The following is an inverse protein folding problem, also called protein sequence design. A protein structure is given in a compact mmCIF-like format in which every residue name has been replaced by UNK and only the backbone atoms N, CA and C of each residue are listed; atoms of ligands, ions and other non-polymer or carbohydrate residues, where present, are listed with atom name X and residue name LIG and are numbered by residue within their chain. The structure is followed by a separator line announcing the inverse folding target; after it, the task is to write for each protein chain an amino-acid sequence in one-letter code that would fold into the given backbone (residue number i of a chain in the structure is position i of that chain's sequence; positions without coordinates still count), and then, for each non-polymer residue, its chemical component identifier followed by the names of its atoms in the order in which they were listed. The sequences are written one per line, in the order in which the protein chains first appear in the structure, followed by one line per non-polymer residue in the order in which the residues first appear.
data_IF_429412863630
#
_entry.id   IF_429412863630
#
_cell.length_a   1.000
_cell.length_b   1.000
_cell.length_c   1.000
_cell.angle_alpha   90.00
_cell.angle_beta   90.00
_cell.angle_gamma   90.00
#
_symmetry.space_group_name_H-M   'P 1'
#
loop_
_entity.id
_entity.type
_entity.pdbx_description
1 polymer ?
#
# COMPACT_ATOMS: atom_id res chain seq x y z
N UNK A 1 45.85 34.11 23.13
CA UNK A 1 47.21 33.77 23.36
C UNK A 1 47.38 32.63 22.40
N UNK A 2 47.79 32.64 21.03
CA UNK A 2 48.40 31.77 20.34
C UNK A 2 47.77 30.70 19.67
N UNK A 3 47.30 31.53 18.01
CA UNK A 3 46.99 30.81 16.93
C UNK A 3 48.31 30.01 16.06
N UNK A 4 47.92 28.54 15.84
CA UNK A 4 48.72 27.74 14.86
C UNK A 4 47.43 27.47 13.80
N UNK A 5 47.49 28.25 12.66
CA UNK A 5 47.32 27.28 11.23
C UNK A 5 47.98 26.92 10.61
N UNK A 6 48.00 25.54 9.71
CA UNK A 6 48.42 25.19 9.04
C UNK A 6 47.91 24.36 7.95
N UNK A 7 48.35 25.03 6.86
CA UNK A 7 47.41 25.12 5.73
C UNK A 7 48.33 23.96 4.96
N UNK A 8 47.57 23.49 3.63
CA UNK A 8 47.90 22.75 2.84
C UNK A 8 48.18 21.47 2.48
N UNK A 9 47.28 20.94 1.14
CA UNK A 9 47.91 20.48 -0.13
C UNK A 9 46.81 20.03 -1.07
N UNK A 10 46.42 20.70 -2.09
CA UNK A 10 45.90 20.37 -3.02
C UNK A 10 46.51 19.35 -3.94
N UNK A 11 45.92 18.44 -4.73
CA UNK A 11 46.45 17.33 -5.43
C UNK A 11 45.45 17.37 -6.85
N UNK A 12 45.57 17.92 -7.71
CA UNK A 12 45.02 17.14 -9.10
C UNK A 12 45.49 16.33 -9.80
N UNK A 13 45.23 15.64 -10.59
CA UNK A 13 45.22 14.71 -11.88
C UNK A 13 44.38 13.49 -11.82
N UNK A 14 43.97 13.44 -13.19
CA UNK A 14 44.06 13.57 -14.41
C UNK A 14 42.63 12.85 -15.24
N UNK A 15 42.34 13.78 -16.33
CA UNK A 15 41.63 12.99 -17.18
C UNK A 15 42.08 12.08 -17.93
N UNK A 16 41.28 11.32 -17.95
CA UNK A 16 41.39 9.99 -19.22
C UNK A 16 40.46 9.53 -19.66
N UNK A 17 40.12 9.89 -20.73
CA UNK A 17 39.10 9.98 -21.84
C UNK A 17 39.44 8.70 -22.83
N UNK A 18 38.78 7.28 -23.51
CA UNK A 18 38.83 6.80 -24.54
C UNK A 18 37.65 6.78 -25.31
N UNK A 19 37.91 6.76 -26.16
CA UNK A 19 36.98 6.97 -28.01
C UNK A 19 36.78 5.96 -28.40
N UNK A 20 35.73 5.66 -28.73
CA UNK A 20 35.36 5.18 -30.34
C UNK A 20 35.91 3.97 -30.38
N UNK A 21 34.96 2.80 -31.00
CA UNK A 21 34.65 2.64 -32.42
C UNK A 21 33.29 1.98 -32.40
N UNK A 22 32.98 2.44 -33.56
CA UNK A 22 31.73 1.51 -33.88
C UNK A 22 32.24 1.11 -35.29
N UNK A 23 31.46 -0.06 -35.89
CA UNK A 23 30.99 -0.64 -37.28
C UNK A 23 30.42 -1.79 -36.87
N UNK A 24 29.03 -2.19 -37.30
CA UNK A 24 28.45 -1.96 -38.89
C UNK A 24 28.47 -3.04 -39.32
N UNK A 25 27.14 -3.18 -39.93
CA UNK A 25 26.78 -3.77 -41.19
C UNK A 25 26.24 -5.15 -40.94
N UNK A 26 24.57 -4.82 -41.19
CA UNK A 26 23.96 -5.67 -42.43
C UNK A 26 24.57 -6.63 -43.11
N UNK A 27 22.90 -8.03 -42.92
CA UNK A 27 22.44 -8.41 -44.22
C UNK A 27 21.24 -9.81 -43.63
N UNK A 28 19.98 -9.58 -43.89
CA UNK A 28 19.40 -9.82 -45.09
C UNK A 28 18.98 -11.24 -45.86
N UNK A 29 18.29 -12.08 -45.56
CA UNK A 29 17.73 -12.69 -46.52
C UNK A 29 16.16 -13.77 -46.14
N UNK A 30 15.66 -13.64 -46.61
CA UNK A 30 14.70 -14.35 -47.03
C UNK A 30 13.96 -15.77 -46.87
N UNK A 31 12.86 -15.52 -46.52
CA UNK A 31 11.70 -16.73 -47.12
C UNK A 31 12.22 -18.03 -47.21
N UNK A 32 10.99 -18.96 -46.39
CA UNK A 32 9.81 -19.61 -47.18
C UNK A 32 9.06 -20.11 -46.57
N UNK A 33 7.55 -20.26 -46.86
CA UNK A 33 6.41 -20.60 -46.98
C UNK A 33 6.80 -22.25 -46.84
N UNK A 34 5.32 -22.99 -46.47
CA UNK A 34 4.58 -23.57 -46.94
C UNK A 34 3.36 -24.09 -45.58
N UNK A 35 2.50 -23.88 -45.69
CA UNK A 35 0.84 -24.07 -46.34
C UNK A 35 0.65 -25.63 -45.87
N UNK A 36 -0.08 -25.73 -45.04
CA UNK A 36 -0.77 -26.95 -44.98
C UNK A 36 -2.32 -26.99 -43.92
N UNK A 37 -3.42 -26.78 -45.12
CA UNK A 37 -4.70 -26.60 -44.77
C UNK A 37 -5.63 -28.13 -44.33
N UNK A 38 -6.69 -27.58 -44.26
CA UNK A 38 -8.07 -28.20 -44.34
C UNK A 38 -8.16 -29.45 -42.96
N UNK A 39 -9.32 -29.35 -42.70
CA UNK A 39 -10.81 -29.44 -42.93
C UNK A 39 -11.49 -30.26 -41.92
N UNK A 40 -12.30 -29.66 -41.31
CA UNK A 40 -13.91 -29.99 -41.53
C UNK A 40 -14.90 -30.19 -39.63
N UNK A 41 -15.78 -28.83 -39.63
CA UNK A 41 -17.16 -29.05 -39.18
C UNK A 41 -17.52 -30.16 -39.68
N UNK A 42 -19.07 -30.55 -38.84
CA UNK A 42 -19.95 -29.92 -38.07
C UNK A 42 -20.87 -31.28 -37.10
N UNK A 43 -21.09 -30.93 -35.84
CA UNK A 43 -22.08 -31.99 -35.87
C UNK A 43 -22.85 -31.56 -34.78
N UNK A 44 -24.67 -30.97 -35.04
CA UNK A 44 -25.67 -30.29 -34.51
C UNK A 44 -26.34 -31.65 -33.50
N UNK A 45 -26.89 -31.43 -32.51
CA UNK A 45 -28.16 -31.74 -32.36
C UNK A 45 -28.48 -31.56 -30.59
N UNK A 46 -29.18 -31.13 -30.18
CA UNK A 46 -30.68 -31.17 -29.59
C UNK A 46 -30.90 -32.12 -28.41
N UNK A 47 -31.18 -31.29 -27.46
CA UNK A 47 -32.80 -31.25 -27.24
C UNK A 47 -33.13 -31.83 -26.28
N UNK A 48 -34.18 -31.05 -25.05
CA UNK A 48 -34.70 -30.81 -24.19
C UNK A 48 -34.85 -31.47 -22.66
N UNK A 49 -34.97 -30.54 -21.83
CA UNK A 49 -36.66 -30.18 -20.81
C UNK A 49 -36.87 -31.39 -19.85
N UNK A 50 -36.97 -30.76 -18.51
CA UNK A 50 -37.43 -31.90 -17.61
C UNK A 50 -37.66 -31.62 -16.59
N UNK A 51 -38.10 -30.78 -15.50
CA UNK A 51 -39.08 -30.74 -14.48
C UNK A 51 -38.62 -30.01 -13.24
N UNK A 52 -39.58 -29.34 -13.10
CA UNK A 52 -39.40 -28.67 -11.66
C UNK A 52 -39.63 -30.04 -9.95
N UNK A 53 -39.40 -29.77 -9.08
CA UNK A 53 -39.48 -30.00 -8.35
C UNK A 53 -39.25 -29.09 -6.61
N UNK A 54 -40.32 -28.39 -6.63
CA UNK A 54 -40.34 -28.33 -5.16
C UNK A 54 -39.96 -28.43 -3.86
N UNK A 55 -39.56 -28.11 -3.21
CA UNK A 55 -39.87 -28.43 -1.71
C UNK A 55 -38.94 -26.83 -0.77
N UNK A 56 -40.47 -26.12 -0.02
CA UNK A 56 -39.90 -25.59 0.80
C UNK A 56 -39.35 -26.10 2.50
N UNK A 57 -38.51 -25.20 2.56
CA UNK A 57 -38.81 -25.57 3.91
C UNK A 57 -37.17 -24.14 4.90
N UNK A 58 -37.85 -23.32 5.36
CA UNK A 58 -37.39 -22.83 6.66
C UNK A 58 -36.34 -21.85 6.52
N UNK A 59 -36.82 -20.91 6.55
CA UNK A 59 -36.71 -18.97 6.73
C UNK A 59 -35.77 -18.99 7.94
N UNK A 60 -34.45 -19.05 7.86
CA UNK A 60 -33.18 -18.40 8.50
C UNK A 60 -32.75 -16.93 8.43
N UNK A 61 -33.97 -15.88 8.71
CA UNK A 61 -33.34 -14.59 8.60
C UNK A 61 -32.02 -14.50 9.34
N UNK A 62 -30.90 -14.23 8.49
CA UNK A 62 -29.78 -13.27 8.40
C UNK A 62 -30.48 -11.92 7.99
N UNK A 63 -30.41 -10.98 8.86
CA UNK A 63 -30.28 -9.66 8.23
C UNK A 63 -28.74 -9.65 7.84
N UNK A 64 -28.64 -9.19 6.52
CA UNK A 64 -27.84 -8.81 5.79
C UNK A 64 -28.26 -7.46 5.72
N UNK A 65 -27.67 -7.00 6.43
CA UNK A 65 -27.84 -5.24 6.12
C UNK A 65 -27.42 -4.83 5.11
N UNK A 66 -28.57 -4.53 4.33
CA UNK A 66 -28.16 -3.76 2.66
C UNK A 66 -27.45 -3.09 2.78
N UNK A 67 -26.09 -2.69 2.63
CA UNK A 67 -25.31 -2.18 2.02
C UNK A 67 -25.55 -1.55 0.97
N UNK A 68 -26.03 -0.44 1.13
CA UNK A 68 -26.68 0.49 -0.20
C UNK A 68 -25.48 0.66 -1.53
N UNK A 69 -25.82 0.05 -2.49
CA UNK A 69 -24.84 0.09 -3.29
C UNK A 69 -23.84 1.88 -3.32
N UNK A 70 -22.30 1.58 -3.63
CA UNK A 70 -22.04 2.77 -3.16
C UNK A 70 -22.18 3.92 -4.87
N UNK A 71 -22.17 4.64 -4.33
CA UNK A 71 -22.36 6.04 -5.58
C UNK A 71 -21.31 5.95 -6.55
N UNK A 72 -21.91 6.05 -7.95
CA UNK A 72 -20.78 5.95 -9.15
C UNK A 72 -20.56 7.02 -8.95
N UNK A 73 -19.29 7.72 -10.05
CA UNK A 73 -18.57 8.50 -9.85
C UNK A 73 -19.08 10.10 -10.17
N UNK A 74 -20.07 9.60 -11.69
CA UNK A 74 -20.67 10.83 -12.22
C UNK A 74 -21.91 11.06 -11.08
N UNK A 75 -22.71 9.70 -10.83
CA UNK A 75 -23.54 9.77 -9.95
C UNK A 75 -23.25 10.68 -8.42
N UNK A 76 -22.28 10.61 -8.04
CA UNK A 76 -22.03 11.43 -6.72
C UNK A 76 -21.79 12.74 -6.54
N UNK A 77 -22.08 13.44 -8.21
CA UNK A 77 -21.72 15.26 -8.28
C UNK A 77 -19.97 15.37 -8.68
N UNK A 78 -19.44 14.06 -9.27
CA UNK A 78 -18.21 14.23 -9.97
C UNK A 78 -18.64 14.51 -11.68
N UNK A 79 -17.64 15.34 -11.59
CA UNK A 79 -17.45 15.16 -13.88
C UNK A 79 -16.08 15.25 -14.03
N UNK A 80 -15.92 14.65 -15.32
CA UNK A 80 -14.67 14.57 -15.78
C UNK A 80 -13.94 15.72 -16.12
N UNK A 81 -12.55 15.90 -15.46
CA UNK A 81 -11.61 17.27 -15.81
C UNK A 81 -10.49 16.56 -17.00
N UNK A 82 -9.72 17.87 -17.72
CA UNK A 82 -8.82 17.16 -17.97
C UNK A 82 -7.85 18.27 -17.51
N UNK A 83 -6.29 17.68 -17.83
CA UNK A 83 -5.30 18.89 -17.30
C UNK A 83 -4.02 16.87 -16.70
N UNK A 84 -3.12 18.27 -16.07
CA UNK A 84 -2.17 17.20 -15.56
C UNK A 84 -2.03 17.23 -14.49
N UNK A 85 -1.63 16.47 -13.07
CA UNK A 85 -1.55 16.57 -11.57
C UNK A 85 -0.05 15.66 -11.63
N UNK A 86 0.50 16.41 -10.85
CA UNK A 86 1.61 15.96 -10.05
C UNK A 86 1.78 15.37 -9.33
N UNK A 87 2.27 14.03 -8.25
CA UNK A 87 2.14 13.15 -7.74
C UNK A 87 3.02 12.36 -6.84
N UNK A 88 3.12 12.46 -5.51
CA UNK A 88 4.39 11.13 -5.12
C UNK A 88 4.08 11.09 -3.34
N UNK A 89 4.70 10.02 -3.25
CA UNK A 89 4.89 9.40 -1.58
C UNK A 89 4.36 8.06 -1.37
N UNK A 90 3.41 7.81 -0.53
CA UNK A 90 3.92 6.06 -0.51
C UNK A 90 3.75 5.54 -1.75
N UNK A 91 4.53 4.23 -1.33
CA UNK A 91 5.02 3.18 -2.25
C UNK A 91 3.69 1.73 -2.28
N UNK A 92 2.90 2.07 -1.06
CA UNK A 92 2.40 1.38 -0.40
C UNK A 92 0.95 1.14 -1.77
N UNK A 93 0.67 2.19 -2.04
CA UNK A 93 -0.54 2.55 -2.66
C UNK A 93 0.08 2.49 -4.44
N UNK A 94 1.03 2.78 -4.75
CA UNK A 94 1.93 2.28 -5.49
C UNK A 94 0.73 1.62 -7.27
N UNK A 95 0.84 0.67 -7.03
CA UNK A 95 0.12 -0.39 -7.66
C UNK A 95 -1.40 -0.05 -8.03
N UNK A 96 -2.11 0.95 -7.01
CA UNK A 96 -3.72 0.85 -6.48
C UNK A 96 -3.53 2.77 -8.06
N UNK A 97 -2.67 3.30 -7.43
CA UNK A 97 -2.20 4.69 -7.69
C UNK A 97 -2.05 5.01 -9.67
N UNK A 98 -1.58 3.80 -9.71
CA UNK A 98 -0.80 3.28 -11.15
C UNK A 98 -2.31 2.56 -12.03
N UNK A 99 -3.38 1.99 -11.17
CA UNK A 99 -4.37 1.41 -12.04
C UNK A 99 -5.39 3.02 -12.33
N UNK A 100 -5.55 3.64 -11.17
CA UNK A 100 -6.45 4.52 -10.97
C UNK A 100 -6.15 5.79 -12.17
N UNK A 101 -4.59 6.18 -11.91
CA UNK A 101 -4.10 6.81 -13.23
C UNK A 101 -5.06 6.29 -14.51
N UNK A 102 -4.47 5.68 -14.63
CA UNK A 102 -4.59 4.81 -16.52
C UNK A 102 -5.98 4.43 -16.61
N UNK A 103 -6.85 4.22 -15.41
CA UNK A 103 -8.40 4.13 -15.96
C UNK A 103 -9.50 5.59 -15.93
N UNK A 104 -8.45 6.59 -15.00
CA UNK A 104 -9.13 8.12 -15.07
C UNK A 104 -8.82 8.50 -16.13
N UNK A 105 -7.63 8.57 -16.68
CA UNK A 105 -7.06 8.98 -17.66
C UNK A 105 -7.89 8.75 -19.13
N UNK A 106 -8.30 7.30 -18.94
CA UNK A 106 -9.04 6.80 -20.21
C UNK A 106 -10.62 7.16 -20.22
N UNK A 107 -11.22 7.36 -18.68
CA UNK A 107 -11.95 7.57 -18.77
C UNK A 107 -12.75 9.16 -18.81
N UNK A 108 -12.05 9.94 -18.52
CA UNK A 108 -11.81 11.09 -18.75
C UNK A 108 -10.93 12.03 -19.69
N UNK A 109 -10.55 11.33 -20.74
CA UNK A 109 -9.42 11.76 -21.86
C UNK A 109 -8.51 12.87 -21.03
N UNK A 110 -7.93 12.49 -19.75
CA UNK A 110 -7.34 13.03 -18.74
C UNK A 110 -5.97 13.09 -19.16
N UNK A 111 -4.85 13.46 -19.05
CA UNK A 111 -3.04 12.93 -19.06
C UNK A 111 -2.14 13.48 -17.35
N UNK A 112 -2.67 12.84 -16.42
CA UNK A 112 -1.75 12.48 -15.30
C UNK A 112 -1.06 11.85 -15.65
N UNK A 113 0.02 12.80 -14.99
CA UNK A 113 1.12 11.91 -14.97
C UNK A 113 1.74 10.72 -14.03
N UNK A 114 2.48 10.03 -14.25
CA UNK A 114 2.97 8.79 -13.54
C UNK A 114 2.84 9.22 -11.90
N UNK A 115 2.89 8.37 -10.93
CA UNK A 115 2.61 8.83 -9.90
C UNK A 115 4.40 8.39 -9.08
N UNK A 116 4.53 9.24 -8.67
CA UNK A 116 6.28 9.30 -8.32
C UNK A 116 6.78 8.65 -7.10
N UNK A 117 5.90 7.67 -6.26
CA UNK A 117 6.55 7.33 -5.25
C UNK A 117 7.56 7.29 -3.85
N UNK A 118 8.54 6.90 -3.97
CA UNK A 118 9.41 7.58 -3.04
C UNK A 118 9.46 7.63 -1.59
N UNK A 119 7.79 6.80 -0.72
CA UNK A 119 7.57 6.43 0.61
C UNK A 119 6.88 8.04 1.35
N UNK A 120 6.25 7.72 2.37
CA UNK A 120 4.91 8.74 2.98
C UNK A 120 6.11 9.96 3.21
N UNK A 121 7.15 9.82 4.16
CA UNK A 121 8.11 11.00 3.72
C UNK A 121 8.18 12.01 2.78
N UNK A 122 8.92 11.64 2.11
CA UNK A 122 8.90 12.24 0.39
C UNK A 122 7.53 12.79 0.00
N UNK A 123 6.80 12.07 0.00
CA UNK A 123 5.04 12.60 -0.53
C UNK A 123 4.58 13.60 0.24
N UNK A 124 4.95 13.85 1.45
CA UNK A 124 4.94 14.84 2.83
C UNK A 124 5.63 15.84 2.37
N UNK A 125 6.66 15.92 2.13
CA UNK A 125 8.13 16.72 2.02
C UNK A 125 7.72 17.85 0.21
N UNK A 126 7.42 16.46 -0.51
CA UNK A 126 7.41 17.51 -1.63
C UNK A 126 6.01 17.83 -2.11
N UNK A 127 4.82 17.73 -1.38
CA UNK A 127 3.69 18.00 -1.01
C UNK A 127 3.92 20.05 -0.28
N UNK A 128 4.44 19.60 1.01
CA UNK A 128 5.10 21.12 1.37
C UNK A 128 5.75 21.65 0.71
N UNK A 129 6.55 21.20 0.28
CA UNK A 129 7.42 22.19 -1.06
C UNK A 129 7.13 22.55 -2.37
N UNK A 130 5.39 22.43 -2.50
CA UNK A 130 4.53 22.71 -3.75
C UNK A 130 5.26 22.11 -4.99
N UNK A 131 6.13 20.63 -4.82
CA UNK A 131 6.70 20.08 -5.94
C UNK A 131 5.27 18.81 -6.64
N UNK A 132 4.77 18.95 -5.70
CA UNK A 132 3.32 17.88 -6.15
C UNK A 132 1.94 18.50 -6.07
N UNK A 133 0.75 18.07 -6.52
CA UNK A 133 -0.48 18.58 -6.45
C UNK A 133 -1.15 18.08 -5.57
N UNK A 134 -0.89 16.62 -5.42
CA UNK A 134 -1.40 16.19 -4.14
C UNK A 134 -0.50 15.00 -3.36
N UNK A 135 -0.14 14.84 -2.40
CA UNK A 135 1.02 13.54 -2.25
C UNK A 135 -0.28 12.13 -1.52
N UNK A 136 0.57 11.06 -1.57
CA UNK A 136 0.25 10.05 -1.16
C UNK A 136 0.88 9.68 0.64
N UNK A 137 0.28 9.16 1.35
CA UNK A 137 0.91 8.99 3.36
C UNK A 137 -0.07 7.94 3.30
N UNK A 138 1.26 6.70 3.98
CA UNK A 138 0.24 5.87 5.12
C UNK A 138 0.12 6.52 6.54
N UNK A 139 0.87 8.38 6.42
CA UNK A 139 0.57 8.63 7.44
C UNK A 139 0.07 10.01 7.50
N UNK A 140 -0.57 10.25 8.47
CA UNK A 140 -1.66 11.73 8.71
C UNK A 140 -0.44 13.17 8.93
N UNK A 141 -0.44 14.14 8.49
CA UNK A 141 -0.05 15.02 8.78
C UNK A 141 0.59 15.39 10.43
N UNK A 142 1.37 15.56 10.61
CA UNK A 142 1.67 16.06 11.91
C UNK A 142 1.31 17.36 12.19
N UNK A 143 0.95 18.00 13.44
CA UNK A 143 0.30 19.90 13.52
C UNK A 143 1.60 20.53 12.75
N UNK A 144 3.16 20.48 12.82
CA UNK A 144 3.55 21.71 12.48
C UNK A 144 3.70 20.80 11.02
N UNK A 145 3.52 19.66 9.97
CA UNK A 145 3.64 19.72 8.47
C UNK A 145 2.25 20.29 8.30
N UNK A 146 0.88 20.10 9.07
CA UNK A 146 -0.10 20.65 8.47
C UNK A 146 -0.31 22.48 8.61
N UNK A 147 0.45 22.97 9.33
CA UNK A 147 0.91 24.51 9.96
C UNK A 147 1.95 24.60 8.47
N UNK A 148 2.75 23.87 8.25
CA UNK A 148 3.52 24.22 6.87
C UNK A 148 3.22 24.20 5.85
N UNK A 149 2.29 23.34 5.97
CA UNK A 149 1.41 23.09 4.50
C UNK A 149 0.76 24.25 4.09
N UNK A 150 -0.15 24.78 5.10
CA UNK A 150 -1.38 25.79 5.17
C UNK A 150 -0.52 26.78 4.77
N UNK A 151 0.58 27.00 5.41
CA UNK A 151 1.41 28.48 5.08
C UNK A 151 2.34 28.58 3.68
N UNK A 152 2.67 27.34 2.95
CA UNK A 152 3.69 27.76 1.84
C UNK A 152 2.86 27.04 0.46
N UNK A 153 1.86 26.25 0.87
CA UNK A 153 1.47 25.47 -0.38
C UNK A 153 -0.05 25.63 -0.58
N UNK A 154 -0.98 25.58 0.61
CA UNK A 154 -2.24 26.03 0.65
C UNK A 154 -2.96 27.39 0.67
N UNK A 155 -1.97 28.40 0.72
CA UNK A 155 -2.48 29.45 0.58
C UNK A 155 -3.20 30.17 1.70
N UNK A 156 -2.47 29.59 2.78
CA UNK A 156 -3.45 29.99 4.15
C UNK A 156 -4.48 29.08 4.70
N UNK A 157 -5.24 27.82 3.38
CA UNK A 157 -6.41 27.18 3.33
C UNK A 157 -5.71 25.79 4.48
N UNK A 158 -5.85 25.56 4.82
CA UNK A 158 -5.86 23.75 5.52
C UNK A 158 -5.49 22.38 4.69
N UNK A 159 -4.25 21.91 4.87
CA UNK A 159 -3.52 20.91 4.70
C UNK A 159 -4.53 19.96 5.27
N UNK A 160 -5.31 18.83 4.10
CA UNK A 160 -6.44 17.70 4.63
C UNK A 160 -5.32 16.54 4.53
N UNK A 161 -6.05 15.24 5.03
CA UNK A 161 -6.00 13.96 5.07
C UNK A 161 -7.24 13.11 4.69
N UNK A 162 -7.19 12.85 3.30
CA UNK A 162 -8.16 11.98 2.72
C UNK A 162 -8.10 10.54 2.44
N UNK A 163 -8.47 9.61 3.77
CA UNK A 163 -8.30 8.42 3.59
C UNK A 163 -9.23 7.59 1.78
N UNK A 164 -7.59 7.07 1.49
CA UNK A 164 -8.68 6.56 -0.34
C UNK A 164 -8.20 4.98 -0.07
N UNK A 165 -7.39 4.52 0.19
CA UNK A 165 -6.85 2.99 0.33
C UNK A 165 -6.78 2.36 1.65
N UNK A 166 -7.62 1.32 1.96
CA UNK A 166 -6.85 0.36 2.92
C UNK A 166 -6.23 -0.34 2.82
N UNK A 167 -4.66 -0.36 3.19
CA UNK A 167 -3.75 -1.46 2.40
C UNK A 167 -3.58 -2.36 4.07
N UNK A 168 -3.60 -3.46 3.76
CA UNK A 168 -3.60 -4.27 4.47
C UNK A 168 -1.82 -4.92 4.70
N UNK A 169 -1.29 -5.15 5.44
CA UNK A 169 0.32 -5.41 5.86
C UNK A 169 0.85 -6.60 5.91
N UNK A 170 1.00 -7.28 4.72
CA UNK A 170 1.07 -8.60 4.93
C UNK A 170 2.74 -9.18 5.61
N UNK A 171 2.55 -9.68 6.83
CA UNK A 171 3.80 -10.47 7.33
C UNK A 171 4.35 -11.18 6.66
N UNK A 172 5.18 -10.80 5.32
CA UNK A 172 5.46 -12.04 3.79
C UNK A 172 6.96 -12.75 4.31
N UNK A 173 7.29 -13.91 4.23
CA UNK A 173 8.07 -14.99 4.81
C UNK A 173 8.53 -15.31 3.22
N UNK A 174 10.08 -15.71 3.23
CA UNK A 174 10.41 -16.89 2.33
C UNK A 174 10.84 -17.88 2.99
N UNK A 175 10.16 -18.94 3.65
CA UNK A 175 10.46 -20.40 4.39
C UNK A 175 10.42 -21.50 3.51
N UNK A 176 11.55 -22.35 3.37
CA UNK A 176 10.87 -23.66 2.28
C UNK A 176 10.36 -24.43 3.43
N UNK A 177 8.90 -24.83 2.60
CA UNK A 177 8.15 -26.22 3.37
C UNK A 177 7.13 -25.70 4.84
N UNK A 178 7.48 -24.62 4.49
CA UNK A 178 6.64 -23.66 5.77
C UNK A 178 5.24 -23.16 4.65
N UNK A 179 3.88 -23.17 5.07
CA UNK A 179 3.03 -22.41 4.11
C UNK A 179 2.22 -22.58 5.02
N UNK A 180 2.32 -22.44 6.67
CA UNK A 180 0.76 -22.16 7.55
C UNK A 180 1.32 -21.72 8.77
N UNK A 181 1.99 -20.34 8.98
CA UNK A 181 2.63 -19.45 10.37
C UNK A 181 1.81 -18.99 10.59
N UNK A 182 1.87 -19.09 11.98
CA UNK A 182 0.87 -17.69 12.88
C UNK A 182 1.73 -17.11 13.79
N UNK A 183 2.11 -16.03 13.69
CA UNK A 183 2.99 -14.68 14.57
C UNK A 183 2.63 -14.19 15.58
N UNK A 184 2.98 -13.95 16.55
CA UNK A 184 2.39 -12.90 17.77
C UNK A 184 2.71 -12.03 17.94
N UNK A 185 2.27 -10.73 17.87
CA UNK A 185 2.45 -9.11 18.62
C UNK A 185 4.08 -9.49 19.41
N UNK A 186 4.27 -10.31 20.14
CA UNK A 186 5.68 -10.31 20.96
C UNK A 186 6.59 -11.00 20.18
N UNK A 187 5.96 -12.26 19.15
CA UNK A 187 6.90 -13.17 18.56
C UNK A 187 7.59 -11.98 17.48
N UNK A 188 6.70 -11.20 16.58
CA UNK A 188 7.15 -9.69 15.46
C UNK A 188 7.88 -8.73 15.97
N UNK A 189 8.17 -8.54 17.49
CA UNK A 189 8.69 -7.46 18.42
C UNK A 189 10.42 -7.74 18.22
N UNK A 190 10.03 -9.66 18.67
CA UNK A 190 11.39 -10.40 19.19
C UNK A 190 11.99 -10.24 18.13
N UNK A 191 11.60 -10.50 16.80
CA UNK A 191 12.28 -10.74 15.79
C UNK A 191 12.71 -9.68 15.03
N UNK A 192 11.63 -8.59 14.63
CA UNK A 192 11.95 -7.38 14.41
C UNK A 192 13.06 -6.71 15.42
N UNK A 193 12.99 -7.27 16.58
CA UNK A 193 13.79 -6.40 17.62
C UNK A 193 15.39 -7.27 18.01
N UNK A 194 15.31 -8.22 16.96
CA UNK A 194 16.76 -9.05 16.97
C UNK A 194 16.70 -9.75 18.10
N UNK A 195 16.00 -10.18 19.50
CA UNK A 195 16.13 -11.08 20.24
C UNK A 195 15.57 -12.61 19.97
N UNK A 196 14.63 -12.76 18.62
CA UNK A 196 14.35 -13.94 18.46
C UNK A 196 15.32 -14.33 16.82
N UNK A 197 16.10 -14.71 17.24
CA UNK A 197 16.80 -14.55 15.79
C UNK A 197 17.23 -16.21 14.85
N UNK A 198 16.13 -17.04 15.23
CA UNK A 198 16.04 -18.61 14.40
C UNK A 198 15.03 -18.47 14.13
N UNK A 199 14.73 -19.58 13.43
CA UNK A 199 12.55 -19.74 12.82
C UNK A 199 12.26 -21.19 14.14
N UNK A 200 13.47 -21.94 14.50
CA UNK A 200 13.04 -22.74 15.31
C UNK A 200 13.00 -22.86 16.28
N UNK A 201 13.10 -21.15 16.69
CA UNK A 201 13.18 -20.62 18.30
C UNK A 201 11.48 -20.80 19.48
N UNK A 202 12.13 -21.32 20.32
CA UNK A 202 11.03 -22.00 20.84
C UNK A 202 9.77 -21.32 21.11
N UNK A 203 9.99 -19.99 21.26
CA UNK A 203 8.55 -18.67 21.04
C UNK A 203 7.68 -18.96 19.79
N UNK A 204 8.28 -19.25 18.39
CA UNK A 204 7.50 -19.65 17.54
C UNK A 204 7.21 -20.83 17.82
N UNK A 205 7.87 -21.69 17.85
CA UNK A 205 7.32 -23.59 17.57
C UNK A 205 5.95 -23.33 18.74
N UNK A 206 6.31 -22.69 20.19
CA UNK A 206 4.93 -22.86 20.47
C UNK A 206 3.57 -22.02 20.13
N UNK A 207 3.74 -21.31 19.49
CA UNK A 207 2.14 -21.09 18.71
C UNK A 207 2.06 -21.94 17.33
N UNK A 208 2.89 -22.30 16.75
CA UNK A 208 2.91 -23.34 15.71
C UNK A 208 2.75 -24.81 15.83
N UNK A 209 1.72 -25.41 16.83
CA UNK A 209 2.11 -26.94 16.82
C UNK A 209 2.08 -27.66 15.29
N UNK A 210 2.60 -29.00 15.44
CA UNK A 210 2.91 -29.36 14.17
C UNK A 210 3.79 -29.06 13.12
N UNK A 211 3.78 -27.95 13.03
CA UNK A 211 4.94 -27.36 11.63
C UNK A 211 6.09 -27.32 12.16
N UNK A 212 7.12 -27.84 11.25
CA UNK A 212 8.44 -28.38 10.97
C UNK A 212 9.11 -27.16 10.71
N UNK A 213 9.30 -26.36 11.92
CA UNK A 213 10.53 -25.08 11.50
C UNK A 213 11.93 -25.36 11.44
N UNK A 214 12.79 -25.00 10.72
CA UNK A 214 13.86 -25.46 9.94
C UNK A 214 15.12 -24.37 11.53
N UNK A 215 15.96 -25.26 11.66
CA UNK A 215 17.12 -24.20 12.41
C UNK A 215 17.92 -23.37 11.45
N UNK A 216 16.79 -22.32 11.01
CA UNK A 216 17.68 -21.37 10.21
C UNK A 216 17.78 -19.99 10.81
N UNK A 217 18.59 -18.31 10.26
CA UNK A 217 18.70 -17.42 11.03
C UNK A 217 17.60 -17.01 10.30
N UNK A 218 17.17 -15.97 10.82
CA UNK A 218 16.03 -15.34 10.64
C UNK A 218 16.79 -14.15 9.77
N UNK A 219 16.24 -13.71 8.73
CA UNK A 219 16.52 -12.21 8.19
C UNK A 219 15.05 -11.24 8.26
N UNK A 220 15.67 -10.20 8.97
CA UNK A 220 14.39 -9.65 9.00
C UNK A 220 14.93 -8.43 7.81
N UNK A 221 13.57 -7.79 6.83
CA UNK A 221 13.68 -6.81 5.92
C UNK A 221 12.86 -5.82 6.73
N UNK A 222 13.54 -4.52 6.44
CA UNK A 222 12.93 -3.23 6.79
C UNK A 222 12.76 -2.07 5.89
N UNK A 223 12.05 -1.29 5.21
CA UNK A 223 12.24 -0.10 4.87
C UNK A 223 13.34 0.84 5.02
N UNK A 224 14.21 1.41 3.49
CA UNK A 224 15.41 2.31 3.86
C UNK A 224 14.93 3.56 4.04
N UNK A 225 13.89 3.99 3.79
CA UNK A 225 13.39 5.53 3.43
C UNK A 225 12.36 5.60 4.82
N UNK A 226 11.74 7.01 4.89
CA UNK A 226 10.07 7.41 5.70
C UNK A 226 9.64 7.25 5.16
N UNK A 227 8.65 5.87 5.42
CA UNK A 227 8.01 4.98 5.29
C UNK A 227 6.52 5.16 6.03
N UNK A 228 5.41 4.93 5.99
CA UNK A 228 4.09 5.22 6.49
C UNK A 228 3.59 3.43 6.75
N UNK A 229 4.02 2.53 5.85
CA UNK A 229 3.98 1.51 6.25
C UNK A 229 4.97 1.02 7.70
N UNK A 230 6.20 1.62 7.78
CA UNK A 230 6.88 1.16 9.06
C UNK A 230 6.55 2.10 9.76
N UNK A 231 5.49 3.00 9.85
CA UNK A 231 5.20 4.14 10.83
C UNK A 231 4.14 3.17 11.30
N UNK A 232 2.83 2.32 10.40
CA UNK A 232 1.75 1.68 11.11
C UNK A 232 2.20 -0.01 11.29
N UNK A 233 3.40 -0.24 11.30
CA UNK A 233 4.10 -1.72 11.44
C UNK A 233 4.54 -1.48 13.03
N UNK A 234 5.39 -0.67 13.21
CA UNK A 234 5.69 0.05 14.69
C UNK A 234 4.81 0.41 15.69
N UNK A 235 3.59 1.05 15.19
CA UNK A 235 2.28 1.60 16.09
C UNK A 235 1.80 0.19 16.48
N UNK A 236 1.50 -0.23 15.47
CA UNK A 236 1.28 -2.00 15.53
C UNK A 236 2.05 -2.72 16.83
N UNK A 237 3.46 -2.76 16.48
CA UNK A 237 4.43 -3.49 17.30
C UNK A 237 3.97 -2.64 18.84
N UNK A 238 3.74 -1.48 18.60
CA UNK A 238 3.73 -0.48 19.94
C UNK A 238 2.52 -1.02 20.62
N UNK A 239 1.60 -0.86 19.79
CA UNK A 239 0.18 -0.91 20.72
C UNK A 239 -0.09 -2.40 21.53
N UNK A 240 0.25 -3.80 20.45
CA UNK A 240 0.05 -5.12 20.74
C UNK A 240 0.95 -5.65 20.94
N UNK A 241 2.56 -5.48 21.44
CA UNK A 241 3.43 -6.47 21.44
C UNK A 241 3.09 -6.35 23.67
N UNK A 242 2.52 -5.61 23.71
CA UNK A 242 2.65 -5.61 25.47
C UNK A 242 3.96 -5.31 25.91
N UNK A 243 4.69 -4.34 25.62
CA UNK A 243 5.68 -3.81 25.98
C UNK A 243 7.16 -4.47 25.42
N UNK A 244 6.75 -5.69 24.18
CA UNK A 244 7.81 -6.59 23.68
C UNK A 244 8.55 -5.52 22.69
N UNK A 245 8.42 -4.72 21.62
CA UNK A 245 8.79 -3.36 21.18
C UNK A 245 9.61 -2.33 22.01
N UNK A 246 10.04 -1.95 21.85
CA UNK A 246 11.07 -1.20 23.07
C UNK A 246 11.66 -0.22 21.84
N UNK A 247 11.81 -0.41 20.20
CA UNK A 247 12.57 0.63 19.26
C UNK A 247 11.42 1.99 19.36
N UNK A 248 12.00 3.16 19.03
CA UNK A 248 11.20 4.20 18.78
C UNK A 248 10.09 3.98 17.39
N UNK A 249 8.94 4.12 17.55
CA UNK A 249 7.97 4.48 16.49
C UNK A 249 7.58 5.38 15.14
N UNK A 250 7.29 5.68 14.22
CA UNK A 250 7.63 6.37 13.31
C UNK A 250 8.00 5.95 11.63
N UNK A 251 8.04 6.91 10.65
CA UNK A 251 8.32 6.74 9.29
C UNK A 251 9.80 5.98 9.28
N UNK A 252 10.80 6.44 9.94
CA UNK A 252 12.20 5.35 9.93
C UNK A 252 12.70 4.42 11.20
N UNK A 253 13.30 3.61 10.39
CA UNK A 253 13.05 2.69 10.78
C UNK A 253 14.58 2.65 11.57
N UNK A 254 14.18 1.75 13.50
CA UNK A 254 14.90 2.96 14.49
C UNK A 254 15.59 1.30 14.79
N UNK A 255 14.81 0.06 14.31
CA UNK A 255 15.29 -1.36 15.70
C UNK A 255 16.72 -1.49 15.04
N UNK A 256 17.45 -2.27 15.74
CA UNK A 256 18.32 -2.82 15.50
C UNK A 256 18.96 -3.65 14.34
N UNK A 257 19.97 -3.89 13.32
CA UNK A 257 19.63 -4.80 12.41
C UNK A 257 18.68 -5.28 11.44
N UNK A 258 19.00 -6.11 10.70
CA UNK A 258 17.88 -6.63 9.68
C UNK A 258 18.62 -5.69 8.14
N UNK A 259 18.17 -5.82 7.30
CA UNK A 259 18.36 -5.48 5.96
C UNK A 259 17.18 -4.64 4.96
N UNK A 260 17.75 -3.28 4.43
CA UNK A 260 17.19 -2.27 4.37
C UNK A 260 17.09 -2.43 2.70
N UNK A 261 15.71 -2.32 2.65
CA UNK A 261 15.45 -2.18 1.01
C UNK A 261 14.24 -1.01 0.52
N UNK A 262 14.69 -0.41 -0.11
CA UNK A 262 13.96 0.87 -1.14
C UNK A 262 12.43 0.09 -1.48
N UNK A 263 11.46 1.23 -1.18
CA UNK A 263 10.28 0.96 -1.44
C UNK A 263 9.35 -0.58 -1.09
N UNK A 264 8.00 -0.51 -1.35
CA UNK A 264 7.06 -1.87 -0.87
C UNK A 264 8.20 -2.92 -2.44
N UNK A 265 8.08 -2.68 -3.54
CA UNK A 265 8.84 -3.38 -4.51
C UNK A 265 10.17 -4.10 -4.03
N UNK A 266 11.44 -3.29 -3.22
CA UNK A 266 12.04 -3.79 -2.97
C UNK A 266 12.28 -4.47 -1.93
N UNK A 267 11.11 -4.35 -0.86
CA UNK A 267 11.42 -5.21 0.33
C UNK A 267 10.35 -6.82 0.24
N UNK A 268 9.44 -6.52 -0.76
CA UNK A 268 9.10 -7.96 -1.59
C UNK A 268 10.02 -8.66 -2.07
N UNK A 269 10.97 -7.95 -3.13
CA UNK A 269 11.94 -8.94 -3.78
C UNK A 269 13.35 -9.32 -3.16
N UNK A 270 13.65 -8.30 -1.77
CA UNK A 270 14.63 -9.08 -0.87
C UNK A 270 13.85 -9.99 -0.31
N UNK A 271 12.69 -10.18 0.10
CA UNK A 271 11.90 -11.02 0.84
C UNK A 271 12.15 -12.72 0.01
N UNK A 272 11.40 -12.36 -1.11
CA UNK A 272 11.46 -13.13 -2.21
C UNK A 272 13.01 -13.87 -2.75
N UNK A 273 14.10 -13.25 -2.77
CA UNK A 273 15.64 -13.24 -3.32
C UNK A 273 16.34 -14.47 -1.81
N UNK A 274 15.79 -14.20 -0.82
CA UNK A 274 16.67 -14.76 0.61
C UNK A 274 15.76 -15.86 1.77
N UNK A 275 16.27 -16.62 1.61
CA UNK A 275 15.32 -17.62 2.26
C UNK A 275 15.99 -17.68 3.73
N UNK A 276 15.00 -17.93 4.41
CA UNK A 276 14.80 -17.55 6.11
C UNK A 276 14.60 -15.53 6.17
N UNK A 277 14.25 -15.13 5.21
CA UNK A 277 14.09 -13.51 5.47
C UNK A 277 12.24 -13.96 5.71
N UNK A 278 11.77 -12.34 6.06
CA UNK A 278 10.68 -11.67 6.68
C UNK A 278 10.40 -10.48 6.64
N UNK A 279 9.60 -9.94 6.65
CA UNK A 279 9.48 -8.41 5.92
C UNK A 279 7.99 -7.91 6.34
N UNK A 280 7.93 -6.72 6.48
CA UNK A 280 6.65 -6.25 6.31
C UNK A 280 6.25 -5.43 5.58
N UNK A 281 5.47 -5.63 4.55
CA UNK A 281 4.78 -4.88 2.95
C UNK A 281 3.38 -5.06 2.49
N UNK A 282 2.85 -4.56 2.03
CA UNK A 282 1.74 -4.77 1.34
C UNK A 282 1.11 -5.66 0.83
N UNK A 283 0.31 -6.05 1.21
CA UNK A 283 -0.51 -7.56 0.57
C UNK A 283 -0.32 -7.71 -0.62
N UNK A 284 -0.42 -6.61 -1.94
CA UNK A 284 -0.77 -6.78 -3.15
C UNK A 284 0.85 -6.84 -3.72
N UNK A 285 1.81 -6.94 -3.40
CA UNK A 285 3.35 -7.25 -3.04
C UNK A 285 3.53 -8.30 -3.21
N UNK A 286 3.46 -9.16 -1.80
CA UNK A 286 3.28 -10.13 -1.42
C UNK A 286 2.65 -10.92 -2.44
N UNK A 287 1.43 -11.03 -2.75
CA UNK A 287 0.68 -11.81 -4.32
C UNK A 287 1.57 -12.03 -5.40
N UNK A 288 2.13 -10.87 -6.35
CA UNK A 288 2.60 -10.63 -7.23
C UNK A 288 3.90 -11.29 -6.93
N UNK A 289 4.95 -11.37 -6.43
CA UNK A 289 5.74 -11.86 -5.62
C UNK A 289 6.03 -13.60 -4.84
N UNK A 290 4.50 -13.68 -4.77
CA UNK A 290 3.94 -15.15 -4.56
C UNK A 290 4.99 -15.58 -3.31
N UNK A 291 5.09 -14.97 -2.23
CA UNK A 291 5.10 -14.92 -1.17
C UNK A 291 4.46 -15.63 -0.14
N UNK A 292 5.03 -16.32 0.86
CA UNK A 292 4.22 -16.66 2.34
C UNK A 292 3.76 -15.29 3.17
N UNK A 293 2.85 -15.87 3.68
CA UNK A 293 1.76 -14.37 4.07
C UNK A 293 1.72 -15.43 5.85
N UNK A 294 2.29 -14.66 6.85
CA UNK A 294 1.80 -14.92 8.05
C UNK A 294 0.66 -14.52 8.62
N UNK A 295 -0.15 -15.93 9.78
CA UNK A 295 -1.77 -15.61 9.74
C UNK A 295 -0.70 -14.50 11.41
N UNK A 296 -1.60 -13.88 11.64
CA UNK A 296 -1.75 -13.26 12.98
C UNK A 296 -2.73 -13.25 14.59
N UNK A 297 -2.39 -13.55 15.44
CA UNK A 297 -3.04 -13.48 16.63
C UNK A 297 -2.78 -12.80 17.37
N UNK A 298 -3.99 -11.62 17.78
CA UNK A 298 -3.77 -10.50 18.57
C UNK A 298 -4.12 -11.20 19.81
N UNK A 299 -4.15 -12.37 20.44
CA UNK A 299 -5.05 -12.89 21.30
C UNK A 299 -6.36 -12.61 21.28
N UNK A 300 -7.03 -13.08 20.07
CA UNK A 300 -8.43 -13.51 19.75
C UNK A 300 -8.41 -14.19 18.58
N UNK A 301 -7.44 -15.02 18.82
CA UNK A 301 -7.49 -16.24 17.66
C UNK A 301 -6.32 -16.03 16.76
N UNK A 302 -5.90 -16.64 15.56
CA UNK A 302 -5.40 -15.92 14.36
C UNK A 302 -5.99 -16.14 12.91
N UNK A 303 -5.68 -14.74 12.58
CA UNK A 303 -6.49 -14.55 11.22
C UNK A 303 -5.75 -14.29 10.60
N UNK A 304 -6.55 -14.76 8.87
CA UNK A 304 -5.62 -14.80 7.95
C UNK A 304 -5.58 -13.39 6.81
N UNK A 305 -5.04 -12.83 6.40
CA UNK A 305 -4.78 -11.78 5.60
C UNK A 305 -5.96 -12.33 4.42
N UNK A 306 -6.46 -11.19 4.60
CA UNK A 306 -7.61 -10.99 3.31
C UNK A 306 -8.36 -9.62 2.79
N UNK A 307 -8.89 -9.54 1.99
CA UNK A 307 -9.76 -8.23 1.83
C UNK A 307 -10.71 -8.05 3.08
N UNK A 308 -11.28 -8.89 3.41
CA UNK A 308 -12.58 -9.01 4.44
C UNK A 308 -11.89 -8.24 5.35
N UNK A 309 -10.76 -9.37 6.26
CA UNK A 309 -10.01 -9.17 7.46
C UNK A 309 -9.82 -7.99 7.83
N UNK A 310 -8.95 -7.50 6.36
CA UNK A 310 -8.24 -6.02 7.07
C UNK A 310 -9.49 -5.00 6.67
N UNK A 311 -10.44 -5.29 5.85
CA UNK A 311 -11.73 -4.70 5.99
C UNK A 311 -12.11 -4.28 7.57
N UNK A 312 -12.29 -5.04 8.14
CA UNK A 312 -13.00 -5.55 9.58
C UNK A 312 -12.11 -4.68 10.52
N UNK A 313 -10.96 -4.76 10.31
CA UNK A 313 -10.21 -3.75 10.99
C UNK A 313 -10.09 -2.55 11.06
N UNK A 314 -10.51 -1.78 9.71
CA UNK A 314 -10.64 -0.73 9.68
C UNK A 314 -12.03 -0.29 9.61
N UNK A 315 -12.97 -0.66 9.45
CA UNK A 315 -14.21 -0.34 9.91
C UNK A 315 -14.49 0.10 11.64
N UNK A 316 -13.57 0.05 12.17
CA UNK A 316 -13.50 -0.06 13.69
C UNK A 316 -12.82 1.42 13.86
N UNK A 317 -12.51 2.16 13.00
CA UNK A 317 -11.73 3.14 12.52
C UNK A 317 -12.48 4.21 13.21
N UNK A 318 -12.13 5.39 13.69
CA UNK A 318 -12.42 6.72 14.14
C UNK A 318 -11.94 7.98 13.24
N UNK A 319 -12.42 8.99 13.10
CA UNK A 319 -12.16 9.88 12.51
C UNK A 319 -11.86 10.42 13.90
N UNK A 320 -10.54 11.05 13.61
CA UNK A 320 -9.51 12.16 14.70
C UNK A 320 -9.73 13.37 14.16
N UNK A 321 -9.61 13.79 12.78
CA UNK A 321 -9.45 15.09 11.83
C UNK A 321 -10.75 15.75 12.19
N UNK A 322 -10.55 17.15 11.96
CA UNK A 322 -11.35 18.11 12.30
C UNK A 322 -11.95 18.80 10.56
N UNK A 323 -12.79 18.81 10.88
CA UNK A 323 -13.85 19.24 9.78
C UNK A 323 -14.12 19.03 8.46
N UNK A 324 -13.04 19.38 7.26
CA UNK A 324 -12.91 18.50 6.08
C UNK A 324 -11.78 17.03 5.92
N UNK A 325 -11.11 17.87 7.06
CA UNK A 325 -9.47 16.61 7.46
C UNK A 325 -10.42 15.31 8.18
N UNK A 326 -10.11 14.28 7.36
CA UNK A 326 -10.43 12.99 7.60
C UNK A 326 -9.26 12.12 8.42
N UNK A 327 -8.47 12.35 8.86
CA UNK A 327 -7.41 11.54 9.40
C UNK A 327 -8.26 10.35 10.56
N UNK A 328 -7.78 9.24 10.65
CA UNK A 328 -8.52 8.12 11.34
C UNK A 328 -7.31 7.93 12.02
N UNK A 329 -7.93 7.56 13.31
CA UNK A 329 -7.47 6.34 14.35
C UNK A 329 -7.53 4.98 14.02
N UNK A 330 -6.95 4.26 14.67
CA UNK A 330 -6.49 2.44 14.10
C UNK A 330 -7.02 1.87 15.37
N UNK A 331 -7.50 0.90 15.65
CA UNK A 331 -7.13 -0.15 16.83
C UNK A 331 -6.24 -1.09 16.37
N UNK A 332 -4.65 -0.78 16.79
CA UNK A 332 -3.37 -1.46 16.48
C UNK A 332 -4.21 -2.88 16.96
N UNK A 333 -4.55 -2.80 18.60
CA UNK A 333 -4.19 -3.87 19.44
C UNK A 333 -5.93 -4.89 19.43
N UNK A 334 -6.55 -4.74 18.20
CA UNK A 334 -7.76 -5.23 18.22
C UNK A 334 -7.67 -6.46 18.66
N UNK A 335 -8.52 -7.01 19.11
CA UNK A 335 -8.66 -8.71 19.47
C UNK A 335 -10.43 -8.97 18.58
N UNK A 336 -10.58 -8.45 18.06
CA UNK A 336 -12.36 -8.50 17.18
C UNK A 336 -12.00 -10.18 16.20
N UNK A 337 -12.89 -10.54 16.05
CA UNK A 337 -12.66 -11.75 15.94
C UNK A 337 -13.05 -11.95 14.01
N UNK A 338 -11.57 -12.00 13.52
CA UNK A 338 -12.04 -11.82 12.05
C UNK A 338 -11.12 -10.74 11.49
N UNK A 339 -10.85 -9.59 12.45
CA UNK A 339 -10.16 -8.03 11.94
C UNK A 339 -8.43 -8.86 12.08
N UNK A 340 -8.06 -8.54 10.67
CA UNK A 340 -6.50 -8.16 10.91
C UNK A 340 -5.61 -7.67 11.15
N UNK A 341 -5.00 -7.42 12.20
CA UNK A 341 -4.55 -5.91 13.07
C UNK A 341 -3.16 -5.22 12.47
N UNK A 342 -3.00 -6.01 11.17
CA UNK A 342 -1.76 -4.83 10.89
C UNK A 342 -2.21 -4.30 9.52
N UNK A 343 -2.66 -3.46 9.79
CA UNK A 343 -3.66 -2.28 8.38
C UNK A 343 -2.87 -0.99 8.48
N UNK A 344 -2.76 -0.41 7.14
CA UNK A 344 -2.70 1.24 6.93
C UNK A 344 -3.79 1.91 6.49
N UNK A 345 -3.75 3.00 6.34
CA UNK A 345 -4.79 3.49 5.67
C UNK A 345 -3.82 4.57 4.39
N UNK A 346 -3.80 4.38 3.33
CA UNK A 346 -3.36 5.77 2.72
C UNK A 346 -4.38 6.90 2.66
N UNK A 347 -3.60 8.26 2.70
CA UNK A 347 -4.70 9.13 2.57
C UNK A 347 -3.73 10.18 1.13
N UNK A 348 -4.65 10.99 0.58
CA UNK A 348 -4.44 12.16 -0.32
C UNK A 348 -3.94 12.97 0.34
N UNK A 349 -2.91 13.66 0.61
CA UNK A 349 -3.04 15.11 1.65
C UNK A 349 -3.03 15.99 0.06
N UNK A 350 -3.85 17.13 0.30
CA UNK A 350 -4.56 18.19 -0.73
C UNK A 350 -4.60 19.13 0.39
N UNK A 351 -4.53 20.09 -0.90
CA UNK A 351 -5.30 21.93 -0.38
C UNK A 351 -6.68 22.09 -0.38
N UNK A 352 -7.75 22.10 1.05
CA UNK A 352 -9.25 21.99 1.09
C UNK A 352 -9.48 23.44 0.37
N UNK A 353 -8.61 24.62 -0.23
CA UNK A 353 -8.75 25.02 -0.86
C UNK A 353 -8.23 26.21 -1.38
N UNK A 354 -7.71 26.84 -2.46
CA UNK A 354 -6.40 27.86 -2.85
C UNK A 354 -5.54 26.77 -3.76
N UNK A 355 -6.11 25.92 -4.23
CA UNK A 355 -5.25 25.43 -5.23
C UNK A 355 -4.77 26.26 -6.50
N UNK A 356 -3.91 25.73 -7.56
CA UNK A 356 -3.78 26.80 -8.44
C UNK A 356 -4.77 26.76 -9.66
N UNK A 357 -5.01 27.71 -10.28
CA UNK A 357 -5.80 27.81 -11.57
C UNK A 357 -6.06 26.34 -12.42
N UNK A 358 -7.04 25.33 -12.59
CA UNK A 358 -7.16 24.40 -13.25
C UNK A 358 -6.72 23.21 -12.39
N UNK A 359 -6.45 23.32 -11.36
CA UNK A 359 -5.91 22.27 -10.54
C UNK A 359 -7.08 21.42 -9.46
N UNK A 360 -7.62 22.61 -9.12
CA UNK A 360 -8.80 22.47 -8.13
C UNK A 360 -9.72 21.22 -8.48
N UNK A 361 -10.42 21.76 -9.93
CA UNK A 361 -11.18 21.34 -10.84
C UNK A 361 -10.79 19.45 -10.99
N UNK A 362 -9.28 19.42 -11.34
CA UNK A 362 -9.30 18.31 -11.78
C UNK A 362 -8.63 17.43 -10.93
N UNK A 363 -8.42 18.08 -9.60
CA UNK A 363 -7.87 17.24 -8.79
C UNK A 363 -9.45 16.51 -7.71
N UNK A 364 -10.44 17.63 -7.82
CA UNK A 364 -11.70 17.15 -7.71
C UNK A 364 -12.43 16.21 -7.98
N UNK A 365 -12.05 16.17 -9.47
CA UNK A 365 -12.66 14.98 -10.46
C UNK A 365 -11.69 13.71 -10.04
N UNK A 366 -10.47 13.39 -10.29
CA UNK A 366 -9.63 12.65 -9.79
C UNK A 366 -9.96 12.13 -8.66
N UNK A 367 -10.14 12.97 -6.86
CA UNK A 367 -10.14 12.10 -6.14
C UNK A 367 -12.26 11.93 -5.83
N UNK A 368 -12.49 12.22 -6.48
CA UNK A 368 -14.18 11.72 -6.62
C UNK A 368 -13.92 10.34 -7.43
N UNK A 369 -13.49 10.61 -8.63
CA UNK A 369 -12.96 9.11 -9.15
C UNK A 369 -12.34 7.96 -8.26
N UNK A 370 -10.90 8.05 -7.67
CA UNK A 370 -11.06 7.06 -6.60
C UNK A 370 -11.47 6.89 -5.48
N UNK A 371 -12.60 7.94 -4.98
CA UNK A 371 -13.56 7.90 -3.81
C UNK A 371 -14.42 6.65 -4.06
N UNK A 372 -14.64 6.58 -5.60
CA UNK A 372 -16.45 6.35 -5.73
C UNK A 372 -15.87 5.05 -6.76
N UNK A 373 -15.89 4.99 -8.70
CA UNK A 373 -15.21 3.62 -8.83
C UNK A 373 -14.28 3.21 -8.88
N UNK A 374 -13.26 4.13 -8.88
CA UNK A 374 -11.94 3.28 -8.42
C UNK A 374 -11.80 2.49 -6.78
N UNK A 375 -13.07 2.44 -6.17
CA UNK A 375 -12.70 1.28 -4.58
C UNK A 375 -13.12 -0.17 -5.46
N UNK A 376 -13.74 0.32 -6.59
CA UNK A 376 -14.12 -1.73 -7.21
C UNK A 376 -12.89 -2.48 -7.54
N UNK A 377 -11.79 -1.66 -7.96
CA UNK A 377 -10.63 -2.59 -8.21
C UNK A 377 -9.35 -2.94 -7.33
N UNK A 378 -9.75 -2.13 -5.98
CA UNK A 378 -9.04 -2.49 -4.52
C UNK A 378 -8.89 -3.77 -4.39
N UNK A 379 -9.65 -4.94 -4.44
CA UNK A 379 -9.74 -5.84 -4.23
C UNK A 379 -8.68 -7.12 -5.27
N UNK A 380 -8.31 -6.28 -6.45
CA UNK A 380 -7.06 -7.55 -7.32
C UNK A 380 -6.21 -6.97 -6.51
N UNK A 381 -6.52 -5.60 -6.23
CA UNK A 381 -4.36 -5.07 -6.09
C UNK A 381 -4.15 -5.62 -4.81
N UNK A 382 -4.80 -5.85 -4.00
CA UNK A 382 -4.34 -6.93 -2.74
C UNK A 382 -4.64 -5.25 -1.41
N UNK A 383 -5.65 -4.62 -1.82
CA UNK A 383 -5.94 -3.79 -1.09
C UNK A 383 -7.70 -3.66 -0.74
N UNK A 384 -7.87 -2.55 0.01
CA UNK A 384 -9.11 -3.17 0.71
C UNK A 384 -10.20 -1.66 0.20
N UNK A 385 -11.40 -1.84 -0.46
CA UNK A 385 -12.27 -0.53 -0.28
C UNK A 385 -12.48 -0.49 1.06
N UNK A 386 -12.67 1.41 1.17
CA UNK A 386 -13.22 2.02 2.44
C UNK A 386 -14.64 1.52 2.61
N UNK A 387 -14.71 1.77 3.98
CA UNK A 387 -15.68 1.20 4.76
C UNK A 387 -16.80 2.71 4.13
N UNK A 388 -17.79 2.16 4.08
CA UNK A 388 -19.22 2.99 3.83
C UNK A 388 -19.28 4.37 3.87
N UNK A 389 -19.11 4.39 5.45
CA UNK A 389 -19.18 5.29 6.49
C UNK A 389 -18.01 6.66 6.25
N UNK A 390 -17.11 5.91 5.57
CA UNK A 390 -15.52 6.91 5.63
C UNK A 390 -15.99 7.39 4.42
N UNK A 391 -16.01 6.26 2.98
CA UNK A 391 -16.13 6.29 1.83
C UNK A 391 -17.18 7.74 1.65
N UNK A 392 -17.92 7.76 2.44
CA UNK A 392 -19.45 8.95 2.36
C UNK A 392 -18.78 10.41 2.70
N UNK A 393 -17.94 10.04 3.97
CA UNK A 393 -17.18 11.28 4.19
C UNK A 393 -16.07 12.21 3.28
N UNK A 394 -15.68 10.67 2.63
CA UNK A 394 -14.27 11.19 1.79
C UNK A 394 -15.03 11.90 0.56
N UNK A 395 -16.13 11.59 -0.21
CA UNK A 395 -16.88 12.18 -1.41
C UNK A 395 -17.09 13.00 -1.24
N UNK A 396 -17.74 13.97 0.05
CA UNK A 396 -18.40 14.90 0.53
C UNK A 396 -17.00 16.23 0.71
N UNK A 397 -16.14 15.65 1.31
CA UNK A 397 -15.11 16.48 1.47
C UNK A 397 -14.02 16.45 0.02
N UNK A 398 -13.97 15.45 -0.93
CA UNK A 398 -13.36 15.84 -2.17
C UNK A 398 -14.11 16.84 -3.09
N UNK A 399 -15.61 16.78 -2.57
CA UNK A 399 -16.30 17.72 -3.62
C UNK A 399 -16.32 18.89 -3.04
N UNK A 400 -15.87 19.36 -2.08
CA UNK A 400 -15.77 20.69 -1.67
C UNK A 400 -14.41 21.01 -1.53
N UNK A 401 -13.21 20.60 -2.57
CA UNK A 401 -12.24 21.11 -2.53
C UNK A 401 -12.28 22.21 -4.05
N UNK A 402 -11.52 23.54 -3.22
CA UNK A 402 -11.36 24.66 -4.60
C UNK A 402 -10.18 24.89 -4.75
#
# INVERSE_FOLDING_TARGET
MKITRISGLIALLAVGAMTLSACGSDNNSTASSAAGAATSAPGAATSKAGSAVSAAGSAGSAASGAQGAAPTFEGAGFSCATGSLRSSGSTAQGKVMEQWINDFNSKCSANLNDYGGGGSGKGIADFIANQVDFAGSDSVLTADQAAQAKSTRCANNDAIDLPMVTGPIALAYNLSGVTDLTLTPQVLAGIFGGTIANWNDPAIAAINPGVTLPSLAIQSVHRAEDSGTTDNFTKYLTAASGGAWTAAGGKSWTAPGGVAAQGSDGVSKQIKSTEGSIGYVEWGFAQDDGLAVAKIDNGGGAVELTAESAGNAVAAATVSGTGKDLALTLDYATKAPGAYPVVLVTYEIVCSAGNAAGIGPLLKSFLGYTSTDGQASLDQLGAAPLPASIQTKVIAAASSIS
#
